data_IF_266052005274
#
_entry.id   IF_266052005274
#
_cell.length_a   1.000
_cell.length_b   1.000
_cell.length_c   1.000
_cell.angle_alpha   90.00
_cell.angle_beta   90.00
_cell.angle_gamma   90.00
#
_symmetry.space_group_name_H-M   'P 1'
#
loop_
_entity.id
_entity.type
_entity.pdbx_description
1 polymer ?
#
# COMPACT_ATOMS: atom_id res chain seq x y z
N UNK A 1 8.28 7.49 1.06
CA UNK A 1 8.92 8.82 0.97
C UNK A 1 9.85 9.83 1.60
N UNK A 2 10.74 10.25 1.11
CA UNK A 2 11.97 10.78 1.94
C UNK A 2 11.81 12.38 2.27
N UNK A 3 11.84 12.61 3.55
CA UNK A 3 11.67 14.19 4.00
C UNK A 3 12.80 15.35 3.23
N UNK A 4 13.93 14.25 3.07
CA UNK A 4 14.86 15.49 3.01
C UNK A 4 14.99 16.12 1.85
N UNK A 5 14.52 15.39 1.18
CA UNK A 5 14.60 15.68 -0.77
C UNK A 5 13.40 17.31 -0.65
N UNK A 6 12.45 17.12 0.44
CA UNK A 6 12.03 18.19 0.27
C UNK A 6 12.24 19.40 1.27
N UNK A 7 12.70 18.97 2.30
CA UNK A 7 13.72 20.17 3.08
C UNK A 7 14.52 20.98 2.53
N UNK A 8 15.50 19.94 1.52
CA UNK A 8 16.70 20.20 0.96
C UNK A 8 16.50 21.45 -0.23
N UNK A 9 14.80 21.18 -0.97
CA UNK A 9 14.26 22.07 -1.61
C UNK A 9 13.81 23.49 -1.17
N UNK A 10 13.37 23.52 -0.41
CA UNK A 10 13.01 24.59 1.02
C UNK A 10 14.09 25.31 1.07
N UNK A 11 15.14 24.41 1.58
CA UNK A 11 16.46 25.59 2.12
C UNK A 11 17.05 25.73 0.88
N UNK A 12 17.01 25.35 -0.23
CA UNK A 12 17.80 26.07 -1.75
C UNK A 12 16.58 27.08 -2.07
N UNK A 13 15.47 26.77 -2.17
CA UNK A 13 13.75 28.31 -2.43
C UNK A 13 14.41 29.29 -1.45
N UNK A 14 14.82 29.23 -0.27
CA UNK A 14 15.22 29.88 0.37
C UNK A 14 16.49 30.77 0.38
N UNK A 15 17.52 30.31 0.31
CA UNK A 15 18.67 30.60 -0.42
C UNK A 15 18.53 31.14 -1.59
N UNK A 16 18.15 30.98 -2.74
CA UNK A 16 17.41 31.76 -3.96
C UNK A 16 17.00 33.09 -4.42
N UNK A 17 16.21 33.16 -3.15
CA UNK A 17 15.16 34.22 -2.78
C UNK A 17 16.02 35.24 -1.82
N UNK A 18 17.18 34.68 -1.06
CA UNK A 18 17.69 35.76 -0.30
C UNK A 18 19.19 36.17 -0.82
N UNK A 19 19.35 35.44 -2.38
CA UNK A 19 20.40 35.90 -3.34
C UNK A 19 20.43 37.24 -4.21
N UNK A 20 19.39 38.36 -3.74
CA UNK A 20 20.05 39.44 -4.18
C UNK A 20 20.11 40.92 -3.39
N UNK A 21 19.90 40.02 -1.92
CA UNK A 21 20.17 40.46 -0.78
C UNK A 21 21.83 40.71 -0.52
N UNK A 22 21.72 41.36 0.45
CA UNK A 22 23.03 41.67 1.23
C UNK A 22 23.77 40.20 1.81
N UNK A 23 25.25 40.49 2.28
CA UNK A 23 25.58 39.41 2.54
C UNK A 23 25.04 38.98 4.07
N UNK A 24 24.55 40.06 4.92
CA UNK A 24 23.86 39.39 6.40
C UNK A 24 22.78 38.57 5.77
N UNK A 25 21.98 39.12 4.67
CA UNK A 25 20.39 38.68 4.56
C UNK A 25 20.82 36.76 4.18
N UNK A 26 22.06 36.51 3.05
CA UNK A 26 21.94 36.05 2.67
C UNK A 26 22.84 34.96 3.72
N UNK A 27 23.30 35.40 4.74
CA UNK A 27 23.81 34.49 5.66
C UNK A 27 22.85 34.20 6.81
N UNK A 28 21.90 35.34 7.05
CA UNK A 28 20.23 34.71 8.21
C UNK A 28 19.72 34.01 7.36
N UNK A 29 19.20 33.62 6.06
CA UNK A 29 18.57 33.01 5.57
C UNK A 29 19.22 31.49 5.44
N UNK A 30 20.44 31.44 5.29
CA UNK A 30 21.05 30.63 5.10
C UNK A 30 21.16 30.08 6.47
N UNK A 31 21.08 30.19 7.43
CA UNK A 31 21.12 30.16 9.14
C UNK A 31 19.13 29.81 9.54
N UNK A 32 18.43 30.16 9.19
CA UNK A 32 17.33 30.34 9.49
C UNK A 32 16.91 28.93 8.90
N UNK A 33 16.95 29.18 7.41
CA UNK A 33 16.54 27.81 6.69
C UNK A 33 17.24 26.05 6.89
N UNK A 34 18.88 26.48 7.93
CA UNK A 34 19.00 25.47 8.90
C UNK A 34 18.51 24.98 9.92
N UNK A 35 17.98 26.00 10.80
CA UNK A 35 17.29 26.18 11.94
C UNK A 35 16.02 25.00 12.14
N UNK A 36 15.21 25.90 10.73
CA UNK A 36 13.81 25.20 10.56
C UNK A 36 13.51 23.88 10.13
N UNK A 37 14.75 23.40 9.26
CA UNK A 37 14.71 21.87 8.52
C UNK A 37 13.82 20.66 9.90
N UNK A 38 14.26 20.45 11.19
CA UNK A 38 13.96 19.67 11.71
C UNK A 38 11.69 19.95 12.15
N UNK A 39 11.71 21.13 12.18
CA UNK A 39 10.77 21.75 12.47
C UNK A 39 9.43 21.79 11.19
N UNK A 40 10.30 21.86 10.69
CA UNK A 40 9.47 21.70 9.01
C UNK A 40 8.83 20.07 8.58
N UNK A 41 9.76 19.16 8.94
CA UNK A 41 10.01 17.83 8.78
C UNK A 41 8.52 17.37 9.85
N UNK A 42 8.50 17.99 11.41
CA UNK A 42 7.40 17.61 12.33
C UNK A 42 5.93 18.08 11.53
N UNK A 43 6.18 19.73 11.30
CA UNK A 43 4.73 19.54 10.51
C UNK A 43 4.31 19.11 9.69
N UNK A 44 5.33 18.79 8.50
CA UNK A 44 4.99 17.68 7.33
C UNK A 44 4.21 16.25 7.63
N UNK A 45 4.84 16.07 8.65
CA UNK A 45 4.38 14.83 9.48
C UNK A 45 3.19 14.86 10.34
N UNK A 46 2.68 16.21 10.87
CA UNK A 46 1.69 16.19 11.66
C UNK A 46 0.79 16.20 10.24
N UNK A 47 0.63 17.22 9.02
CA UNK A 47 -0.10 17.28 8.12
C UNK A 47 -0.94 16.07 7.67
N UNK A 48 0.90 15.10 7.54
CA UNK A 48 0.17 13.84 6.77
C UNK A 48 -0.46 12.91 7.33
N UNK A 49 -0.45 13.01 8.83
CA UNK A 49 -1.09 12.01 9.88
C UNK A 49 -2.12 12.64 9.80
N UNK A 50 -2.77 14.14 9.95
CA UNK A 50 -4.37 13.99 9.34
C UNK A 50 -5.21 14.18 8.54
N UNK A 51 -4.30 14.34 6.99
CA UNK A 51 -4.93 13.77 5.65
C UNK A 51 -5.43 12.36 6.02
N UNK A 52 -4.11 10.98 6.94
CA UNK A 52 -4.18 10.32 6.39
C UNK A 52 -5.72 9.60 7.56
N UNK A 53 -6.05 10.38 8.75
CA UNK A 53 -6.77 9.97 9.44
C UNK A 53 -8.26 10.61 8.82
N UNK A 54 -8.26 11.76 7.75
CA UNK A 54 -9.28 11.86 6.93
C UNK A 54 -9.23 11.10 5.85
N UNK A 55 -8.43 10.32 5.19
CA UNK A 55 -8.88 9.46 4.65
C UNK A 55 -9.19 8.25 5.06
N UNK A 56 -8.61 7.68 6.06
CA UNK A 56 -9.14 6.79 6.57
C UNK A 56 -10.82 6.18 7.49
N UNK A 57 -10.78 7.41 7.66
CA UNK A 57 -12.65 8.30 7.66
C UNK A 57 -14.02 7.93 6.40
N UNK A 58 -13.00 8.46 5.17
CA UNK A 58 -13.55 8.24 4.32
C UNK A 58 -13.63 6.91 3.56
N UNK A 59 -12.77 6.26 3.94
CA UNK A 59 -12.62 4.77 3.27
C UNK A 59 -13.17 3.76 4.10
N UNK A 60 -13.74 3.82 5.75
CA UNK A 60 -14.48 3.12 6.97
C UNK A 60 -13.91 1.86 7.08
N UNK A 61 -13.67 1.08 5.70
CA UNK A 61 -13.45 -0.51 5.55
C UNK A 61 -11.80 -0.42 6.10
N UNK A 62 -10.95 0.29 6.28
CA UNK A 62 -9.46 0.43 5.97
C UNK A 62 -9.00 1.82 6.64
N UNK A 63 -8.13 1.87 7.95
CA UNK A 63 -7.30 2.79 8.14
C UNK A 63 -5.93 2.51 7.21
N UNK A 64 -5.68 4.07 7.24
CA UNK A 64 -3.95 4.43 6.88
C UNK A 64 -3.56 5.25 7.63
N UNK A 65 -2.54 4.49 8.27
CA UNK A 65 -1.17 5.15 9.23
C UNK A 65 -0.10 5.64 8.13
N UNK A 66 0.39 7.07 9.06
CA UNK A 66 1.86 7.62 8.46
C UNK A 66 2.83 7.12 9.39
N UNK A 67 3.72 6.95 9.29
CA UNK A 67 4.80 6.36 10.28
C UNK A 67 5.92 7.00 9.67
N UNK A 68 7.05 7.25 10.84
CA UNK A 68 8.78 7.89 10.05
C UNK A 68 9.29 7.20 10.69
N UNK A 69 10.37 6.64 9.74
CA UNK A 69 11.58 6.17 10.47
C UNK A 69 12.84 6.86 9.96
N UNK A 70 13.57 7.80 10.46
CA UNK A 70 14.70 8.85 10.38
C UNK A 70 14.02 9.52 9.59
N UNK A 71 14.37 9.77 8.01
CA UNK A 71 14.00 10.66 7.08
C UNK A 71 12.70 10.27 5.90
N UNK A 72 12.70 8.89 6.42
CA UNK A 72 11.74 8.34 5.45
C UNK A 72 10.46 7.90 6.14
N UNK A 73 8.88 8.33 5.80
CA UNK A 73 8.38 8.03 5.56
C UNK A 73 7.11 7.13 4.76
N UNK A 74 6.58 6.08 5.53
CA UNK A 74 5.76 5.10 5.02
C UNK A 74 4.24 5.23 5.50
N UNK A 75 3.72 4.79 4.62
CA UNK A 75 2.34 4.71 4.63
C UNK A 75 1.86 3.04 4.41
N UNK A 76 1.24 2.97 5.51
CA UNK A 76 0.33 1.43 5.59
C UNK A 76 -0.68 1.50 5.85
N UNK A 77 -1.83 0.35 4.92
CA UNK A 77 -2.93 0.84 4.92
C UNK A 77 -3.64 -0.63 5.65
N UNK A 78 -4.45 -0.86 6.39
CA UNK A 78 -4.67 -1.97 7.21
C UNK A 78 -6.35 -2.06 6.85
N UNK A 79 -6.79 -3.33 7.01
CA UNK A 79 -8.51 -3.42 6.92
C UNK A 79 -9.22 -2.98 8.67
N UNK A 80 -9.32 -2.25 8.29
CA UNK A 80 -10.81 -2.28 9.67
C UNK A 80 -11.45 -3.09 10.08
N UNK A 81 -11.27 -4.33 10.43
CA UNK A 81 -11.92 -5.46 10.60
C UNK A 81 -12.21 -5.57 11.80
N UNK A 82 -12.26 -4.09 12.80
CA UNK A 82 -12.81 -3.99 14.05
C UNK A 82 -13.84 -3.02 14.04
N UNK A 83 -14.25 -2.80 12.56
CA UNK A 83 -16.15 -2.41 13.17
C UNK A 83 -16.75 -3.62 12.50
N UNK A 84 -16.46 -4.95 12.82
CA UNK A 84 -17.44 -5.91 12.62
C UNK A 84 -16.74 -6.94 14.13
N UNK A 85 -16.23 -6.38 14.84
CA UNK A 85 -16.01 -6.58 16.57
C UNK A 85 -17.38 -5.68 17.48
N UNK A 86 -18.28 -5.89 16.80
CA UNK A 86 -19.82 -5.66 17.65
C UNK A 86 -19.90 -7.20 17.98
N UNK A 87 -18.60 -8.36 18.47
CA UNK A 87 -18.78 -9.34 18.76
C UNK A 87 -20.50 -9.25 19.69
N UNK A 88 -21.50 -9.44 19.38
CA UNK A 88 -22.75 -9.80 20.40
C UNK A 88 -22.61 -9.82 21.53
N UNK A 89 -22.41 -9.06 22.90
CA UNK A 89 -21.86 -9.82 24.41
C UNK A 89 -23.21 -11.12 24.14
N UNK A 90 -23.07 -11.34 25.35
CA UNK A 90 -24.17 -12.71 25.11
C UNK A 90 -25.28 -12.20 25.81
N UNK A 91 -25.12 -11.26 26.26
CA UNK A 91 -26.51 -10.24 26.73
C UNK A 91 -27.66 -9.80 25.49
N UNK A 92 -26.67 -9.43 24.25
CA UNK A 92 -27.45 -8.92 23.10
C UNK A 92 -28.07 -9.93 22.49
N UNK A 93 -27.44 -11.52 22.20
CA UNK A 93 -28.06 -12.19 21.69
C UNK A 93 -29.49 -13.47 22.62
N UNK A 94 -29.99 -12.58 23.14
CA UNK A 94 -31.31 -13.02 24.21
C UNK A 94 -32.08 -13.35 23.03
N UNK A 95 -32.00 -13.60 21.94
CA UNK A 95 -33.11 -14.72 20.65
C UNK A 95 -32.58 -15.68 20.93
N UNK A 96 -33.58 -16.64 21.45
CA UNK A 96 -33.20 -17.98 20.74
C UNK A 96 -32.33 -18.86 20.72
N UNK A 97 -30.99 -18.65 21.93
CA UNK A 97 -29.86 -19.31 22.19
C UNK A 97 -30.54 -21.05 22.18
N UNK A 98 -29.90 -21.61 20.52
CA UNK A 98 -29.84 -22.85 20.52
C UNK A 98 -28.70 -23.82 21.00
N UNK A 99 -28.66 -24.59 21.89
CA UNK A 99 -27.57 -25.32 22.54
C UNK A 99 -27.24 -26.60 21.87
N UNK A 100 -26.05 -26.56 21.86
CA UNK A 100 -25.55 -27.89 21.19
C UNK A 100 -24.74 -28.13 21.93
N UNK A 101 -24.38 -29.62 21.73
CA UNK A 101 -23.48 -30.67 22.83
C UNK A 101 -22.44 -31.32 21.90
N UNK A 102 -21.40 -30.58 21.86
CA UNK A 102 -20.04 -31.26 20.85
C UNK A 102 -19.04 -31.98 21.63
N UNK A 103 -18.74 -33.28 20.86
CA UNK A 103 -18.01 -34.39 20.97
C UNK A 103 -16.50 -34.02 20.52
N UNK A 104 -15.89 -33.53 21.45
CA UNK A 104 -14.40 -33.28 20.84
C UNK A 104 -13.39 -34.43 21.35
N UNK A 105 -11.92 -34.47 20.57
CA UNK A 105 -11.12 -35.47 21.24
C UNK A 105 -10.11 -34.76 21.87
N UNK A 106 -10.17 -35.53 22.78
CA UNK A 106 -9.44 -35.08 23.99
C UNK A 106 -7.79 -33.98 23.79
N UNK A 107 -7.27 -34.25 22.73
CA UNK A 107 -5.93 -33.49 22.32
C UNK A 107 -6.38 -32.07 21.93
N UNK A 108 -7.77 -31.96 21.11
CA UNK A 108 -8.41 -30.78 20.63
C UNK A 108 -9.42 -29.74 21.75
N UNK A 109 -9.53 -30.55 22.78
CA UNK A 109 -10.27 -30.07 24.08
C UNK A 109 -9.17 -29.30 24.30
N UNK A 110 -8.20 -30.28 25.10
CA UNK A 110 -6.41 -29.16 25.91
C UNK A 110 -6.01 -28.14 25.20
N UNK A 111 -5.74 -28.18 23.34
CA UNK A 111 -5.51 -27.35 22.55
C UNK A 111 -6.14 -26.03 22.86
N UNK A 112 -7.82 -25.92 22.71
CA UNK A 112 -8.98 -24.86 22.76
C UNK A 112 -8.82 -24.60 24.09
N UNK A 113 -8.69 -24.89 25.34
CA UNK A 113 -8.40 -24.83 26.72
C UNK A 113 -6.77 -23.57 27.02
N UNK A 114 -5.91 -24.14 26.25
CA UNK A 114 -4.87 -23.34 26.04
C UNK A 114 -5.29 -22.31 25.15
N UNK A 115 -5.27 -22.29 24.63
CA UNK A 115 -5.61 -21.02 23.24
C UNK A 115 -6.59 -19.60 24.15
N UNK A 116 -7.74 -20.03 24.99
CA UNK A 116 -8.71 -19.31 25.42
C UNK A 116 -8.09 -19.10 26.46
N UNK A 117 -7.30 -19.72 27.57
CA UNK A 117 -6.26 -18.97 28.30
C UNK A 117 -5.76 -17.97 28.38
N UNK A 118 -4.98 -18.48 27.43
CA UNK A 118 -4.06 -17.18 26.39
C UNK A 118 -4.49 -16.13 26.34
N UNK A 119 -5.93 -16.08 25.66
CA UNK A 119 -6.63 -15.23 25.70
C UNK A 119 -7.48 -14.19 26.76
N UNK A 120 -7.12 -15.00 27.91
CA UNK A 120 -8.53 -14.45 28.68
C UNK A 120 -9.49 -14.63 28.80
N UNK A 121 -10.17 -15.97 27.92
CA UNK A 121 -11.27 -15.90 27.60
C UNK A 121 -12.01 -17.39 28.25
N UNK A 122 -13.19 -17.59 28.24
CA UNK A 122 -13.84 -18.96 28.83
C UNK A 122 -13.64 -19.90 27.04
N UNK A 123 -14.03 -20.93 27.28
CA UNK A 123 -13.17 -21.93 26.31
C UNK A 123 -14.72 -21.19 25.39
N UNK A 124 -15.57 -21.36 25.99
CA UNK A 124 -17.42 -20.90 25.19
C UNK A 124 -17.52 -19.63 24.51
N UNK A 125 -16.76 -18.72 24.84
CA UNK A 125 -16.34 -17.47 24.48
C UNK A 125 -15.40 -17.40 23.35
N UNK A 126 -14.26 -18.30 23.55
CA UNK A 126 -13.43 -18.70 22.44
C UNK A 126 -13.66 -19.66 20.83
N UNK A 127 -14.21 -20.41 21.66
CA UNK A 127 -15.21 -20.98 20.62
C UNK A 127 -16.39 -20.77 19.86
N UNK A 128 -16.75 -19.78 20.17
CA UNK A 128 -17.90 -19.00 19.47
C UNK A 128 -17.05 -18.06 18.80
N UNK A 129 -15.78 -17.21 19.29
CA UNK A 129 -15.12 -16.38 18.00
C UNK A 129 -14.50 -17.35 17.29
N UNK A 130 -14.48 -18.39 17.31
CA UNK A 130 -13.56 -19.36 16.16
C UNK A 130 -14.52 -19.69 15.49
N UNK A 131 -15.69 -19.98 16.05
CA UNK A 131 -16.82 -20.93 14.33
C UNK A 131 -17.24 -19.35 13.62
N UNK A 132 -17.19 -17.95 14.66
CA UNK A 132 -17.92 -17.13 13.46
C UNK A 132 -16.75 -16.65 12.95
N UNK A 133 -15.63 -16.92 12.95
CA UNK A 133 -14.49 -16.22 11.86
C UNK A 133 -14.21 -17.56 10.70
N UNK A 134 -14.38 -18.79 10.94
CA UNK A 134 -14.41 -19.73 9.87
C UNK A 134 -15.61 -19.89 8.76
N UNK A 135 -16.80 -19.40 9.59
CA UNK A 135 -18.02 -19.35 8.87
C UNK A 135 -17.96 -17.95 8.04
N UNK A 136 -17.38 -16.86 8.33
CA UNK A 136 -16.73 -15.81 7.81
C UNK A 136 -16.02 -16.13 6.72
N UNK A 137 -15.29 -16.47 7.06
CA UNK A 137 -14.26 -17.32 5.49
C UNK A 137 -14.66 -18.17 4.63
N UNK A 138 -15.80 -18.82 5.07
CA UNK A 138 -16.36 -19.92 4.27
C UNK A 138 -17.10 -18.89 3.00
N UNK A 139 -17.85 -18.14 3.59
CA UNK A 139 -18.76 -17.44 2.86
C UNK A 139 -18.11 -16.20 2.12
N UNK A 140 -16.69 -15.72 1.97
CA UNK A 140 -15.82 -15.18 1.78
C UNK A 140 -15.12 -16.42 -0.20
N UNK A 141 -14.98 -17.31 0.74
CA UNK A 141 -14.80 -18.79 -0.08
C UNK A 141 -15.97 -18.41 -1.36
N UNK A 142 -17.08 -18.90 -1.25
CA UNK A 142 -18.05 -18.72 -2.02
C UNK A 142 -18.28 -17.76 -3.03
N UNK A 143 -17.97 -16.97 -2.78
CA UNK A 143 -17.78 -15.73 -3.62
C UNK A 143 -17.27 -15.36 -4.89
N UNK A 144 -16.48 -16.94 -4.93
CA UNK A 144 -15.19 -16.34 -6.10
C UNK A 144 -15.29 -16.88 -7.52
N UNK A 145 -16.75 -17.28 -7.47
CA UNK A 145 -16.89 -17.97 -9.02
C UNK A 145 -17.65 -17.47 -9.82
N UNK A 146 -17.70 -15.88 -10.43
CA UNK A 146 -18.69 -15.26 -11.14
C UNK A 146 -18.33 -13.98 -11.67
N UNK A 147 -17.31 -13.67 -12.34
CA UNK A 147 -16.96 -12.52 -13.01
C UNK A 147 -15.73 -11.95 -13.57
N UNK A 148 -15.58 -12.97 -14.67
CA UNK A 148 -14.24 -12.96 -15.73
C UNK A 148 -14.04 -11.96 -16.43
N UNK A 149 -12.69 -11.37 -16.59
CA UNK A 149 -12.48 -9.60 -17.00
C UNK A 149 -13.04 -9.68 -18.29
N UNK A 150 -13.30 -8.92 -18.68
CA UNK A 150 -13.86 -8.35 -19.93
C UNK A 150 -12.49 -7.08 -20.01
N UNK A 151 -11.39 -7.97 -21.26
CA UNK A 151 -10.86 -6.93 -22.44
C UNK A 151 -12.32 -6.84 -23.10
N UNK A 152 -12.33 -5.75 -23.22
CA UNK A 152 -13.17 -4.97 -24.55
C UNK A 152 -12.00 -4.06 -25.52
N UNK A 153 -11.20 -4.70 -26.20
CA UNK A 153 -10.16 -4.41 -27.38
C UNK A 153 -11.03 -2.73 -27.90
N UNK A 154 -10.18 -2.07 -27.93
CA UNK A 154 -9.84 -1.13 -29.16
C UNK A 154 -11.73 -0.94 -30.27
N UNK A 155 -12.00 0.01 -29.96
CA UNK A 155 -13.25 0.62 -31.17
C UNK A 155 -12.59 1.85 -31.60
N UNK A 156 -12.19 1.55 -33.21
CA UNK A 156 -11.61 2.08 -34.37
C UNK A 156 -12.26 3.94 -33.99
N UNK A 157 -11.36 4.62 -34.38
CA UNK A 157 -11.76 5.97 -34.88
C UNK A 157 -11.61 5.56 -36.06
N UNK A 158 -13.33 6.24 -36.64
CA UNK A 158 -13.39 6.51 -37.82
C UNK A 158 -12.93 7.79 -38.40
N UNK A 159 -12.19 8.25 -39.21
CA UNK A 159 -11.26 9.63 -39.93
C UNK A 159 -11.58 8.91 -41.16
N UNK A 160 -12.38 9.13 -41.78
CA UNK A 160 -12.41 9.31 -43.06
C UNK A 160 -11.93 10.59 -43.47
N UNK A 161 -11.10 10.83 -44.23
CA UNK A 161 -10.65 12.19 -44.75
C UNK A 161 -9.74 12.09 -46.58
N UNK A 162 -10.11 11.85 -47.63
CA UNK A 162 -9.56 11.59 -48.39
C UNK A 162 -8.41 12.45 -48.77
N UNK A 163 -7.26 12.04 -49.90
CA UNK A 163 -6.43 13.22 -50.48
C UNK A 163 -4.98 13.06 -50.11
N UNK A 164 -4.12 12.69 -50.75
CA UNK A 164 -3.81 12.13 -52.04
C UNK A 164 -2.22 12.19 -52.45
N UNK A 165 -2.02 11.45 -53.42
CA UNK A 165 -0.83 11.79 -54.57
C UNK A 165 1.13 11.21 -53.92
N UNK A 166 1.54 9.74 -54.10
CA UNK A 166 2.13 9.96 -54.86
C UNK A 166 3.88 10.29 -54.46
N UNK A 167 4.65 9.41 -55.33
CA UNK A 167 6.02 9.18 -55.07
C UNK A 167 6.79 8.64 -54.03
N UNK A 168 7.39 7.32 -53.97
CA UNK A 168 8.36 6.78 -54.97
C UNK A 168 9.55 7.48 -55.03
N UNK A 169 10.46 6.28 -54.39
CA UNK A 169 12.00 6.43 -54.69
C UNK A 169 12.57 5.48 -53.73
N UNK A 170 12.90 4.06 -54.65
CA UNK A 170 14.28 3.23 -54.16
C UNK A 170 15.48 4.06 -53.10
N UNK A 171 16.04 3.59 -52.21
CA UNK A 171 17.42 3.07 -52.70
C UNK A 171 18.03 2.12 -51.49
N UNK A 172 18.33 1.19 -51.81
CA UNK A 172 19.76 0.19 -51.49
C UNK A 172 20.58 0.98 -51.07
N UNK A 173 21.23 1.28 -50.03
CA UNK A 173 23.02 0.71 -49.80
C UNK A 173 22.27 0.82 -48.51
N UNK A 174 23.94 0.01 -48.16
CA UNK A 174 25.39 -0.31 -48.47
C UNK A 174 25.89 -0.67 -47.37
N UNK A 175 26.97 -1.86 -47.58
CA UNK A 175 28.25 -2.15 -47.22
C UNK A 175 28.52 -2.36 -45.84
N UNK A 176 29.55 -3.22 -44.85
CA UNK A 176 30.23 -3.09 -44.54
C UNK A 176 30.15 -3.99 -43.04
N UNK A 177 30.41 -5.37 -42.72
CA UNK A 177 31.88 -5.73 -42.79
C UNK A 177 32.77 -5.97 -41.32
N UNK A 178 33.28 -6.81 -41.14
CA UNK A 178 33.85 -7.25 -39.51
C UNK A 178 33.13 -8.44 -38.76
N UNK A 179 33.45 -9.50 -39.34
CA UNK A 179 34.45 -10.32 -39.23
C UNK A 179 35.23 -10.73 -37.74
N UNK A 180 34.96 -12.45 -36.96
CA UNK A 180 35.76 -12.47 -36.06
C UNK A 180 35.82 -12.52 -34.87
N UNK A 181 35.16 -13.51 -33.75
CA UNK A 181 35.54 -13.34 -32.66
C UNK A 181 35.59 -14.96 -32.57
N UNK A 182 36.84 -16.05 -32.94
CA UNK A 182 37.26 -16.98 -32.72
C UNK A 182 37.37 -17.48 -31.27
N UNK A 183 37.39 -19.31 -30.89
CA UNK A 183 37.53 -19.85 -29.84
C UNK A 183 36.33 -20.67 -28.90
N UNK A 184 36.09 -21.62 -28.89
CA UNK A 184 36.77 -23.21 -28.93
C UNK A 184 36.43 -23.61 -26.86
N UNK A 185 35.63 -24.12 -26.97
CA UNK A 185 35.86 -25.41 -26.74
C UNK A 185 36.21 -25.95 -25.57
N UNK A 186 36.05 -26.04 -24.45
CA UNK A 186 36.18 -27.68 -23.68
C UNK A 186 37.36 -27.51 -22.87
N UNK A 187 37.52 -28.09 -21.89
CA UNK A 187 38.20 -29.12 -20.78
C UNK A 187 37.65 -29.16 -19.54
N UNK A 188 37.61 -30.16 -18.98
CA UNK A 188 37.16 -30.81 -17.42
C UNK A 188 38.74 -30.61 -16.86
N UNK A 189 38.67 -30.40 -15.58
CA UNK A 189 39.27 -31.20 -14.68
C UNK A 189 38.25 -31.35 -13.18
#
# INVERSE_FOLDING_TARGET
MDLDTYTARLRADLIAAAALGDEKTQATAAALAAAVESSTRLVLLSALSDMAAEVSAALGDRTVHVSMDGTNVAVDVRNNSATDSEHPTFEEMTGDISRVTLRLVEQLKSRAEEAAAQSGQSLNSWMSGVVSGALRDQMRGYGGYGGGPKRHTSSSRDAGGSGGESRGSDSDRDAGDGRDSDRSTGSSD
#
